data_IF_082722206514
#
_entry.id   IF_082722206514
#
_cell.length_a   1.000
_cell.length_b   1.000
_cell.length_c   1.000
_cell.angle_alpha   90.00
_cell.angle_beta   90.00
_cell.angle_gamma   90.00
#
_symmetry.space_group_name_H-M   'P 1'
#
loop_
_entity.id
_entity.type
_entity.pdbx_description
1 polymer ?
#
# COMPACT_ATOMS: atom_id res chain seq x y z
N UNK A 1 -4.23 -23.03 -4.58
CA UNK A 1 -3.53 -22.29 -3.15
C UNK A 1 -2.24 -22.87 -3.84
N UNK A 2 -1.17 -22.10 -2.85
CA UNK A 2 -0.01 -22.48 -3.34
C UNK A 2 0.52 -22.71 -2.10
N UNK A 3 1.77 -24.11 -2.56
CA UNK A 3 2.15 -24.49 -1.24
C UNK A 3 3.63 -23.94 -0.63
N UNK A 4 4.10 -24.38 0.16
CA UNK A 4 5.56 -23.01 0.81
C UNK A 4 6.34 -23.47 0.31
N UNK A 5 7.04 -23.87 -0.43
CA UNK A 5 8.44 -23.40 -1.64
C UNK A 5 7.25 -22.57 -2.40
N UNK A 6 6.43 -22.35 -3.23
CA UNK A 6 5.85 -21.33 -3.98
C UNK A 6 5.39 -19.83 -3.45
N UNK A 7 5.17 -20.43 -2.05
CA UNK A 7 5.04 -18.96 -1.00
C UNK A 7 6.46 -18.36 -0.59
N UNK A 8 7.64 -19.23 -0.58
CA UNK A 8 8.79 -18.75 0.00
C UNK A 8 9.60 -17.87 -1.31
N UNK A 9 9.38 -18.78 -2.37
CA UNK A 9 9.61 -17.88 -3.34
C UNK A 9 8.79 -16.49 -4.35
N UNK A 10 7.87 -17.03 -4.05
CA UNK A 10 6.61 -15.39 -3.81
C UNK A 10 7.48 -14.34 -3.21
N UNK A 11 7.56 -14.82 -1.64
CA UNK A 11 8.21 -13.52 -0.72
C UNK A 11 9.70 -13.04 -1.28
N UNK A 12 10.62 -13.96 -1.38
CA UNK A 12 11.40 -13.73 -1.97
C UNK A 12 11.47 -12.43 -3.11
N UNK A 13 10.51 -12.90 -4.33
CA UNK A 13 10.23 -11.85 -5.34
C UNK A 13 9.32 -10.51 -4.93
N UNK A 14 8.80 -10.75 -4.05
CA UNK A 14 7.89 -9.40 -3.23
C UNK A 14 8.29 -8.57 -2.79
N UNK A 15 10.00 -8.99 -2.11
CA UNK A 15 10.74 -8.45 -1.22
C UNK A 15 11.96 -7.78 -2.31
N UNK A 16 12.03 -8.31 -3.79
CA UNK A 16 13.03 -7.64 -4.19
C UNK A 16 12.53 -6.95 -5.06
N UNK A 17 10.98 -6.93 -6.02
CA UNK A 17 10.89 -6.27 -7.06
C UNK A 17 8.67 -5.48 -6.57
N UNK A 18 8.57 -5.38 -5.28
CA UNK A 18 7.90 -5.21 -5.33
C UNK A 18 7.48 -4.34 -3.89
N UNK A 19 8.51 -4.82 -2.57
CA UNK A 19 8.14 -4.11 -1.56
C UNK A 19 9.06 -2.76 -1.50
N UNK A 20 8.26 -1.65 -0.83
CA UNK A 20 9.08 -0.12 -0.94
C UNK A 20 8.96 0.20 0.16
N UNK A 21 9.58 1.45 0.95
CA UNK A 21 9.32 2.22 1.87
C UNK A 21 8.22 2.70 2.13
N UNK A 22 7.01 2.52 1.32
CA UNK A 22 5.72 2.81 1.53
C UNK A 22 4.71 1.43 1.63
N UNK A 23 4.92 0.53 1.36
CA UNK A 23 4.82 -0.65 1.17
C UNK A 23 4.73 -1.51 -0.42
N UNK A 24 3.85 -2.27 -1.03
CA UNK A 24 3.86 -3.49 -2.14
C UNK A 24 3.29 -1.96 -3.30
N UNK A 25 3.88 -2.05 -4.07
CA UNK A 25 3.34 -1.81 -5.68
C UNK A 25 2.68 -2.18 -6.18
N UNK A 26 1.41 -2.10 -6.78
CA UNK A 26 0.49 -2.84 -7.76
C UNK A 26 0.94 -3.60 -8.89
N UNK A 27 2.26 -3.15 -9.29
CA UNK A 27 3.18 -3.92 -10.31
C UNK A 27 4.03 -3.52 -10.48
N UNK A 28 5.38 -3.77 -10.99
CA UNK A 28 6.59 -3.61 -11.60
C UNK A 28 6.94 -2.55 -12.42
N UNK A 29 5.76 -2.24 -13.18
CA UNK A 29 6.00 -1.23 -15.00
C UNK A 29 5.55 -0.18 -14.35
N UNK A 30 6.01 1.09 -15.10
CA UNK A 30 5.78 2.36 -15.21
C UNK A 30 4.86 2.48 -16.49
N UNK A 31 3.75 2.15 -16.30
CA UNK A 31 2.78 2.76 -17.93
C UNK A 31 2.01 3.74 -17.66
N UNK A 32 2.10 4.17 -16.22
CA UNK A 32 0.88 5.65 -16.22
C UNK A 32 -0.63 5.41 -15.92
N UNK A 33 -0.70 3.80 -15.74
CA UNK A 33 -2.04 3.29 -15.79
C UNK A 33 -2.12 3.16 -13.90
N UNK A 34 -3.35 3.46 -13.32
CA UNK A 34 -3.69 3.07 -11.90
C UNK A 34 -3.41 2.36 -11.26
N UNK A 35 -3.38 1.05 -11.49
CA UNK A 35 -2.82 -0.32 -11.38
C UNK A 35 -1.49 -0.62 -11.44
N UNK A 36 -0.92 0.35 -11.83
CA UNK A 36 1.09 0.14 -11.81
C UNK A 36 1.60 1.07 -11.04
N UNK A 37 3.40 1.01 -11.58
CA UNK A 37 4.21 1.68 -10.11
C UNK A 37 3.50 3.10 -10.86
N UNK A 38 3.80 3.91 -10.12
CA UNK A 38 4.50 3.34 -8.66
C UNK A 38 3.29 3.72 -7.63
N UNK A 39 2.08 3.17 -8.13
CA UNK A 39 0.73 3.27 -7.15
C UNK A 39 0.90 1.86 -6.55
N UNK A 40 0.67 1.98 -5.59
CA UNK A 40 0.19 1.18 -4.19
C UNK A 40 -1.71 1.41 -3.51
N UNK A 41 -2.50 0.16 -3.47
CA UNK A 41 -3.60 0.14 -3.29
C UNK A 41 -4.10 -0.85 -2.02
N UNK A 42 -4.63 -0.25 -0.73
CA UNK A 42 -5.36 -0.88 0.45
C UNK A 42 -5.35 -2.43 0.19
N UNK A 43 -6.40 -2.55 -0.59
CA UNK A 43 -6.49 -3.96 -0.65
C UNK A 43 -4.95 -5.32 -0.77
N UNK A 44 -4.51 -4.63 -1.78
CA UNK A 44 -3.10 -5.47 -2.41
C UNK A 44 -2.06 -5.58 -0.64
N UNK A 45 -2.15 -4.47 0.32
CA UNK A 45 -1.25 -4.78 1.37
C UNK A 45 -2.21 -5.44 1.71
N UNK A 46 -3.22 -5.26 1.93
CA UNK A 46 -4.17 -6.24 2.61
C UNK A 46 -3.82 -8.11 2.61
N UNK A 47 -3.92 -8.19 1.20
CA UNK A 47 -4.08 -9.69 0.88
C UNK A 47 -2.54 -9.77 1.07
N UNK A 48 -1.96 -9.03 0.93
CA UNK A 48 0.10 -9.83 0.91
C UNK A 48 -0.18 -9.79 2.63
N UNK A 49 -0.14 -9.03 3.34
CA UNK A 49 -0.21 -8.94 4.64
C UNK A 49 -0.44 -10.48 4.88
N UNK A 50 -1.96 -10.55 4.92
CA UNK A 50 -3.02 -11.84 5.47
C UNK A 50 -1.85 -12.91 5.08
N UNK A 51 -1.55 -12.92 3.17
CA UNK A 51 -0.86 -13.81 3.00
C UNK A 51 0.41 -14.40 3.57
N UNK A 52 1.40 -13.88 3.92
CA UNK A 52 2.38 -14.28 4.55
C UNK A 52 2.60 -14.70 5.60
N UNK A 53 1.46 -14.01 6.28
CA UNK A 53 1.28 -14.74 7.85
C UNK A 53 0.54 -15.86 7.70
N UNK A 54 -0.37 -16.50 6.75
CA UNK A 54 -0.89 -17.85 6.76
C UNK A 54 0.14 -18.51 6.53
N UNK A 55 1.62 -18.02 5.59
CA UNK A 55 1.98 -19.33 5.07
C UNK A 55 3.62 -18.73 5.86
N UNK A 56 3.07 -18.52 7.30
CA UNK A 56 4.28 -18.36 8.16
C UNK A 56 5.36 -17.67 7.95
N UNK A 57 5.60 -16.43 7.39
CA UNK A 57 6.30 -15.29 6.83
C UNK A 57 5.44 -14.08 7.53
N UNK A 58 5.79 -13.82 8.94
CA UNK A 58 5.37 -13.24 9.66
C UNK A 58 5.85 -11.73 9.66
N UNK A 59 7.34 -11.79 9.20
CA UNK A 59 8.67 -10.57 9.70
C UNK A 59 7.60 -9.84 8.08
N UNK A 60 8.01 -10.45 6.90
CA UNK A 60 7.41 -9.90 5.61
C UNK A 60 5.79 -8.85 6.15
N UNK A 61 5.33 -9.84 6.68
CA UNK A 61 3.66 -9.08 6.45
C UNK A 61 3.84 -8.26 7.73
N UNK A 62 4.76 -8.03 8.53
CA UNK A 62 4.86 -7.10 9.35
C UNK A 62 5.29 -6.09 8.59
N UNK A 63 6.42 -6.20 7.79
CA UNK A 63 7.20 -4.67 7.20
C UNK A 63 6.21 -4.17 6.10
N UNK A 64 5.76 -4.88 5.73
CA UNK A 64 4.45 -4.44 4.38
C UNK A 64 3.63 -3.66 5.14
N UNK A 65 2.94 -3.94 6.46
CA UNK A 65 1.80 -3.28 7.11
C UNK A 65 2.15 -1.93 7.83
N UNK A 66 3.63 -1.85 8.51
CA UNK A 66 4.34 -0.91 8.56
C UNK A 66 4.79 0.55 8.22
N UNK A 67 5.00 -0.16 6.81
CA UNK A 67 5.45 0.78 5.54
C UNK A 67 4.08 0.91 5.16
N UNK A 68 3.22 0.43 4.93
CA UNK A 68 1.75 1.39 4.67
C UNK A 68 0.99 1.95 5.70
N UNK A 69 1.36 1.98 6.79
CA UNK A 69 0.44 2.79 7.82
C UNK A 69 1.05 4.43 8.05
N UNK A 70 2.93 3.89 7.65
CA UNK A 70 3.48 4.72 7.81
C UNK A 70 3.21 5.85 6.48
N UNK A 71 2.89 5.30 5.42
CA UNK A 71 3.12 6.17 4.40
C UNK A 71 1.18 6.79 4.38
N UNK A 72 0.24 5.75 4.58
CA UNK A 72 -0.44 6.57 4.93
C UNK A 72 -1.09 7.52 6.48
N UNK A 73 0.21 7.52 7.36
CA UNK A 73 0.03 8.74 8.64
C UNK A 73 0.76 10.16 7.73
N UNK A 74 1.67 10.14 6.69
CA UNK A 74 2.73 10.64 6.36
C UNK A 74 1.67 11.30 5.55
N UNK A 75 0.79 10.92 4.60
CA UNK A 75 -0.48 11.74 3.38
C UNK A 75 -1.28 11.94 4.35
N UNK A 76 -1.70 11.83 5.80
CA UNK A 76 -2.82 12.46 6.21
C UNK A 76 -2.36 13.43 7.20
N UNK A 77 -0.96 13.79 7.44
CA UNK A 77 -0.76 14.74 7.83
C UNK A 77 -0.24 15.79 7.13
N UNK A 78 0.25 15.55 5.99
CA UNK A 78 0.58 16.46 4.35
C UNK A 78 -0.64 17.19 4.95
N UNK A 79 -2.28 16.44 4.05
CA UNK A 79 -3.39 17.07 3.81
C UNK A 79 -3.80 17.76 5.21
N UNK A 80 -3.70 17.34 6.32
CA UNK A 80 -4.55 17.92 7.43
C UNK A 80 -3.52 19.44 7.69
N UNK A 81 -2.36 19.45 7.40
CA UNK A 81 -1.66 20.75 7.15
C UNK A 81 -1.96 21.74 5.79
N UNK A 82 -2.28 20.98 5.30
CA UNK A 82 -2.70 21.85 3.82
C UNK A 82 -4.17 22.74 4.00
N UNK A 83 -4.99 21.98 4.38
CA UNK A 83 -6.33 22.29 4.53
C UNK A 83 -7.36 23.13 3.55
N UNK A 84 -6.71 23.18 2.33
CA UNK A 84 -7.40 23.36 0.66
C UNK A 84 -6.46 22.24 0.14
N UNK A 85 -7.51 21.93 -0.93
CA UNK A 85 -6.80 20.86 -2.46
C UNK A 85 -6.62 19.40 -2.25
N UNK A 86 -7.32 18.89 -2.38
CA UNK A 86 -7.11 17.23 -2.35
C UNK A 86 -5.81 17.06 -3.22
N UNK A 87 -4.76 16.69 -3.19
CA UNK A 87 -4.06 16.16 -4.46
C UNK A 87 -3.82 14.60 -4.24
N UNK A 88 -4.13 13.19 -4.33
CA UNK A 88 -3.20 12.44 -4.78
C UNK A 88 -2.38 12.14 -4.12
N UNK A 89 -1.46 10.43 -3.33
CA UNK A 89 -0.78 10.48 -2.62
C UNK A 89 0.85 10.50 -3.33
N UNK A 90 1.23 11.85 -3.59
CA UNK A 90 2.14 12.17 -4.45
C UNK A 90 3.79 12.27 -3.63
N UNK A 91 3.74 11.43 -3.75
CA UNK A 91 5.34 10.21 -3.54
C UNK A 91 5.82 9.13 -4.75
N UNK A 92 4.33 9.87 -5.84
CA UNK A 92 4.49 8.99 -7.44
C UNK A 92 4.53 10.15 -8.41
N UNK A 93 5.67 10.41 -9.07
CA UNK A 93 6.27 11.07 -10.25
C UNK A 93 4.96 12.60 -10.55
N UNK A 94 4.78 13.32 -10.40
CA UNK A 94 5.01 14.78 -10.85
C UNK A 94 4.99 14.96 -12.34
N UNK A 95 4.07 14.28 -12.95
CA UNK A 95 2.95 14.46 -14.36
C UNK A 95 2.44 13.25 -14.60
N UNK A 96 0.94 13.51 -14.35
CA UNK A 96 -0.15 13.76 -15.93
C UNK A 96 -1.62 13.41 -15.33
N UNK A 97 -1.79 14.38 -15.42
CA UNK A 97 -3.34 14.38 -15.17
C UNK A 97 -3.88 13.98 -16.27
N UNK A 98 -5.44 13.22 -16.18
CA UNK A 98 -6.38 12.69 -16.45
C UNK A 98 -7.42 12.24 -15.67
N UNK A 99 -8.27 12.47 -15.76
CA UNK A 99 -9.93 11.85 -15.10
C UNK A 99 -9.55 12.41 -13.72
N UNK A 100 -10.66 13.33 -13.78
CA UNK A 100 -11.82 13.83 -12.28
C UNK A 100 -12.77 12.94 -12.16
N UNK A 101 -11.82 11.68 -11.16
CA UNK A 101 -13.21 11.29 -10.03
C UNK A 101 -12.99 12.15 -9.08
N UNK A 102 -14.22 12.87 -8.82
CA UNK A 102 -14.20 13.74 -7.75
C UNK A 102 -13.98 13.10 -6.15
N UNK A 103 -12.27 12.64 -5.73
CA UNK A 103 -12.62 12.16 -4.85
C UNK A 103 -12.87 12.55 -3.04
N UNK A 104 -14.25 12.56 -3.11
CA UNK A 104 -15.29 13.37 -1.77
C UNK A 104 -14.94 12.23 -1.22
N UNK A 105 -14.05 12.31 -0.05
CA UNK A 105 -13.37 11.09 1.05
C UNK A 105 -13.08 9.83 0.81
N UNK A 106 -11.64 9.54 1.30
CA UNK A 106 -11.40 8.61 1.55
C UNK A 106 -11.97 6.93 1.27
N UNK A 107 -11.53 6.66 0.36
CA UNK A 107 -12.32 5.18 -0.46
C UNK A 107 -12.59 4.52 0.93
N UNK A 108 -13.30 3.30 0.93
CA UNK A 108 -13.80 2.94 1.94
C UNK A 108 -12.98 1.60 2.25
N UNK A 109 -12.49 1.23 1.68
CA UNK A 109 -11.11 0.15 1.25
C UNK A 109 -10.32 0.49 2.49
N UNK A 110 -9.80 1.74 2.21
CA UNK A 110 -8.23 2.68 2.67
C UNK A 110 -8.90 2.55 4.43
N UNK A 111 -9.62 3.07 4.71
CA UNK A 111 -10.35 3.49 6.19
C UNK A 111 -10.40 1.81 6.62
N UNK A 112 -10.79 0.59 6.38
CA UNK A 112 -11.02 -0.45 6.42
C UNK A 112 -9.43 -0.98 6.97
N UNK A 113 -8.70 -0.94 5.82
CA UNK A 113 -7.57 -1.97 6.20
C UNK A 113 -6.70 -0.99 7.19
N UNK A 114 -6.37 0.33 7.12
CA UNK A 114 -5.60 1.16 8.01
C UNK A 114 -6.46 1.07 9.25
N UNK A 115 -7.65 1.29 9.90
CA UNK A 115 -8.14 0.76 11.07
C UNK A 115 -8.12 -0.58 11.32
N UNK A 116 -7.92 -1.48 10.47
CA UNK A 116 -7.80 -2.64 11.02
C UNK A 116 -5.94 -3.35 11.41
N UNK A 117 -5.01 -2.59 10.47
CA UNK A 117 -3.93 -2.80 11.04
C UNK A 117 -3.71 -1.53 12.32
N UNK A 118 -4.43 -0.69 12.28
CA UNK A 118 -3.51 0.17 13.51
C UNK A 118 -4.33 -0.84 14.71
N UNK A 119 -5.24 -1.53 14.56
CA UNK A 119 -5.65 -2.37 16.08
C UNK A 119 -4.60 -3.49 15.66
N UNK A 120 -3.92 -3.80 15.04
CA UNK A 120 -2.90 -4.90 14.89
C UNK A 120 -1.33 -4.86 15.66
N UNK A 121 -1.25 -3.22 14.97
CA UNK A 121 0.28 -3.04 15.04
C UNK A 121 0.47 -1.51 15.92
N UNK A 122 -0.52 -0.69 16.53
CA UNK A 122 -1.14 0.47 16.91
C UNK A 122 -1.02 1.57 16.22
N UNK A 123 -0.89 2.33 16.61
CA UNK A 123 -0.76 4.07 16.02
C UNK A 123 0.61 3.95 15.38
N UNK A 124 0.78 4.67 14.14
CA UNK A 124 1.98 4.62 13.25
C UNK A 124 2.71 6.10 14.00
#
# INVERSE_FOLDING_TARGET
MANHEQADRLANAVRSRLLTPGGILASEYETGEQWDKPNGWAPLQWMAIQGFKMYGDDLLGDEIARSWLKTVNQFYLEQQQNDREIPYCRWCSPRRRRWRVSVAGWFGWTNGVVRRLIGLYGEP
#
